data_IF_548724643893
#
_entry.id   IF_548724643893
#
_cell.length_a   1.000
_cell.length_b   1.000
_cell.length_c   1.000
_cell.angle_alpha   90.00
_cell.angle_beta   90.00
_cell.angle_gamma   90.00
#
_symmetry.space_group_name_H-M   'P 1'
#
loop_
_entity.id
_entity.type
_entity.pdbx_description
1 polymer ?
#
# COMPACT_ATOMS: atom_id res chain seq x y z
N UNK A 1 17.40 -4.22 -27.02
CA UNK A 1 16.20 -4.93 -26.72
C UNK A 1 15.64 -4.07 -25.72
N UNK A 2 14.47 -3.96 -24.99
CA UNK A 2 14.50 -2.77 -24.02
C UNK A 2 13.92 -3.22 -22.93
N UNK A 3 14.99 -3.80 -21.65
CA UNK A 3 14.25 -4.09 -20.65
C UNK A 3 13.25 -3.44 -19.29
N UNK A 4 12.09 -3.00 -20.60
CA UNK A 4 10.61 -3.07 -19.64
C UNK A 4 9.50 -3.75 -19.18
N UNK A 5 9.87 -4.75 -19.62
CA UNK A 5 9.17 -5.78 -19.18
C UNK A 5 8.67 -6.83 -17.48
N UNK A 6 9.56 -5.77 -16.65
CA UNK A 6 9.47 -6.25 -15.45
C UNK A 6 8.28 -5.29 -14.39
N UNK A 7 8.16 -4.03 -14.90
CA UNK A 7 7.10 -3.27 -14.88
C UNK A 7 5.65 -3.07 -14.92
N UNK A 8 4.82 -2.79 -14.19
CA UNK A 8 3.48 -2.34 -14.75
C UNK A 8 3.79 -0.97 -15.02
N UNK A 9 2.74 -0.46 -16.24
CA UNK A 9 2.69 0.55 -16.75
C UNK A 9 1.05 0.95 -16.56
N UNK A 10 0.75 1.65 -15.68
CA UNK A 10 -0.56 2.35 -15.70
C UNK A 10 -1.02 3.85 -15.66
N UNK A 11 -1.52 3.75 -16.91
CA UNK A 11 -2.22 5.25 -16.92
C UNK A 11 -2.90 5.49 -16.06
N UNK A 12 -2.94 7.09 -15.24
CA UNK A 12 -3.82 7.51 -14.46
C UNK A 12 -5.30 7.27 -14.52
N UNK A 13 -5.76 7.11 -15.58
CA UNK A 13 -7.09 6.54 -15.69
C UNK A 13 -7.24 5.46 -15.10
N UNK A 14 -6.88 4.42 -15.76
CA UNK A 14 -6.86 3.20 -15.01
C UNK A 14 -6.57 3.19 -13.70
N UNK A 15 -5.46 3.23 -13.20
CA UNK A 15 -4.78 3.61 -11.52
C UNK A 15 -6.02 3.85 -10.64
N UNK A 16 -7.03 5.43 -11.08
CA UNK A 16 -8.06 5.64 -10.19
C UNK A 16 -8.73 4.88 -10.15
N UNK A 17 -9.07 3.99 -11.26
CA UNK A 17 -10.61 2.93 -11.21
C UNK A 17 -10.08 1.97 -9.85
N UNK A 18 -9.18 1.42 -9.82
CA UNK A 18 -8.24 0.82 -8.71
C UNK A 18 -9.22 0.35 -7.73
N UNK A 19 -9.86 -0.28 -7.20
CA UNK A 19 -11.57 -0.27 -6.24
C UNK A 19 -10.57 -0.52 -4.65
N UNK A 20 -11.00 0.40 -4.24
CA UNK A 20 -10.22 0.84 -2.56
C UNK A 20 -11.65 0.80 -1.84
N UNK A 21 -11.86 -0.03 -1.25
CA UNK A 21 -12.66 -0.55 -0.60
C UNK A 21 -12.72 0.35 0.72
N UNK A 22 -13.69 1.45 1.34
CA UNK A 22 -13.71 2.13 2.19
C UNK A 22 -12.93 1.33 3.33
N UNK A 23 -13.50 0.13 3.62
CA UNK A 23 -13.14 -0.68 4.78
C UNK A 23 -12.06 -1.03 4.86
N UNK A 24 -11.16 -0.53 4.30
CA UNK A 24 -9.59 -1.38 3.75
C UNK A 24 -8.37 -0.41 4.15
N UNK A 25 -8.77 0.64 4.27
CA UNK A 25 -7.84 1.83 4.08
C UNK A 25 -7.95 3.00 4.99
N UNK A 26 -7.15 3.65 5.63
CA UNK A 26 -7.08 4.70 6.61
C UNK A 26 -8.32 5.75 6.54
N UNK A 27 -8.84 6.13 7.81
CA UNK A 27 -10.37 6.94 7.58
C UNK A 27 -9.74 8.30 7.30
N UNK A 28 -11.02 8.84 7.24
CA UNK A 28 -11.03 10.77 6.72
C UNK A 28 -9.95 11.64 7.45
N UNK A 29 -10.20 10.93 8.45
CA UNK A 29 -9.29 11.72 9.52
C UNK A 29 -7.72 11.65 9.65
N UNK A 30 -7.16 10.01 9.33
CA UNK A 30 -5.78 9.75 9.16
C UNK A 30 -5.36 10.42 8.04
N UNK A 31 -6.47 10.73 6.89
CA UNK A 31 -6.02 11.09 5.79
C UNK A 31 -5.64 13.02 5.62
N UNK A 32 -6.45 13.22 7.05
CA UNK A 32 -6.22 15.13 7.37
C UNK A 32 -4.99 15.25 8.03
N UNK A 33 -4.57 14.26 8.75
CA UNK A 33 -3.54 13.72 9.79
C UNK A 33 -1.92 14.13 8.68
N UNK A 34 -1.71 13.21 7.71
CA UNK A 34 -0.85 12.95 7.12
C UNK A 34 -1.25 14.59 5.49
N UNK A 35 -1.84 15.18 6.17
CA UNK A 35 -1.68 16.48 5.05
C UNK A 35 -0.87 17.60 6.20
N UNK A 36 0.74 17.50 5.74
CA UNK A 36 1.76 18.60 6.16
C UNK A 36 1.22 19.77 5.99
N UNK A 37 1.31 20.62 6.57
CA UNK A 37 1.27 22.16 6.46
C UNK A 37 1.84 22.49 5.00
N UNK A 38 2.23 22.20 4.51
CA UNK A 38 2.77 23.06 3.18
C UNK A 38 2.73 21.77 1.67
N UNK A 39 1.79 21.11 1.72
CA UNK A 39 2.17 20.25 0.77
C UNK A 39 0.75 20.60 -0.31
N UNK A 40 1.28 20.97 -2.18
CA UNK A 40 0.47 21.19 -3.06
C UNK A 40 -0.22 20.38 -3.25
N UNK A 41 -0.44 18.93 -2.67
CA UNK A 41 -1.43 18.07 -3.27
C UNK A 41 -2.46 17.85 -3.27
N UNK A 42 -3.59 17.99 -4.13
CA UNK A 42 -5.00 17.96 -3.92
C UNK A 42 -5.60 16.86 -3.36
N UNK A 43 -7.03 17.13 -2.64
CA UNK A 43 -7.19 16.27 -2.46
C UNK A 43 -8.05 14.62 -3.50
N UNK A 44 -8.24 15.68 -4.87
CA UNK A 44 -8.15 14.56 -6.04
C UNK A 44 -7.30 13.77 -5.74
N UNK A 45 -5.80 13.98 -6.21
CA UNK A 45 -4.94 13.37 -6.34
C UNK A 45 -4.68 12.52 -4.79
N UNK A 46 -4.73 12.51 -3.60
CA UNK A 46 -5.15 11.61 -2.52
C UNK A 46 -5.85 10.78 -3.16
N UNK A 47 -7.17 10.97 -3.52
CA UNK A 47 -8.12 9.86 -3.79
C UNK A 47 -8.24 9.05 -5.04
N UNK A 48 -6.67 9.39 -6.52
CA UNK A 48 -6.77 8.72 -7.34
C UNK A 48 -5.66 8.15 -7.10
N UNK A 49 -4.47 8.70 -6.52
CA UNK A 49 -3.56 8.43 -7.06
C UNK A 49 -2.99 7.68 -5.77
N UNK A 50 -2.92 8.86 -4.33
CA UNK A 50 -2.36 7.79 -3.16
C UNK A 50 -3.28 6.78 -2.82
N UNK A 51 -4.02 6.89 -2.55
CA UNK A 51 -5.75 5.70 -1.65
C UNK A 51 -4.81 4.31 -2.23
N UNK A 52 -5.09 4.14 -3.78
CA UNK A 52 -4.61 2.81 -4.52
C UNK A 52 -2.99 2.43 -4.29
N UNK A 53 -2.22 3.49 -3.84
CA UNK A 53 -0.85 3.17 -3.93
C UNK A 53 -0.60 2.52 -2.25
N UNK A 54 -1.25 3.45 -1.39
CA UNK A 54 -1.21 2.72 -0.06
C UNK A 54 -1.67 1.65 -0.01
N UNK A 55 -3.20 1.11 -0.66
CA UNK A 55 -3.85 -0.42 -0.81
C UNK A 55 -2.75 -1.61 -1.38
N UNK A 56 -1.98 -0.89 -2.20
CA UNK A 56 -1.00 -2.08 -2.98
C UNK A 56 -0.01 -2.27 -1.89
N UNK A 57 0.28 -1.33 -1.36
CA UNK A 57 1.71 -1.48 -0.18
C UNK A 57 1.12 -2.25 0.88
N UNK A 58 -0.32 -1.68 1.32
CA UNK A 58 -0.29 -2.61 2.76
C UNK A 58 -1.07 -4.10 2.00
N UNK A 59 -1.22 -4.55 1.00
CA UNK A 59 -1.32 -6.02 0.49
C UNK A 59 0.27 -6.65 0.97
N UNK A 60 0.84 -6.07 -0.04
CA UNK A 60 2.38 -6.41 0.24
C UNK A 60 2.94 -6.71 1.86
N UNK A 61 2.80 -5.83 2.51
CA UNK A 61 2.71 -5.89 3.83
C UNK A 61 2.13 -6.84 4.54
N UNK A 62 0.61 -7.29 4.43
CA UNK A 62 0.36 -8.16 4.63
C UNK A 62 0.72 -9.91 4.36
N UNK A 63 0.65 -9.91 3.24
CA UNK A 63 1.45 -10.94 2.53
C UNK A 63 2.64 -11.22 3.02
N UNK A 64 4.13 -10.24 3.65
CA UNK A 64 5.05 -10.43 3.87
C UNK A 64 4.92 -10.82 5.44
N UNK A 65 4.18 -10.31 6.63
CA UNK A 65 3.93 -10.47 8.04
C UNK A 65 3.38 -11.99 7.84
N UNK A 66 2.21 -12.67 7.04
CA UNK A 66 1.57 -13.94 7.28
C UNK A 66 2.33 -15.00 6.45
N UNK A 67 3.13 -14.53 5.48
CA UNK A 67 4.35 -15.55 4.80
C UNK A 67 5.31 -15.56 6.43
N UNK A 68 5.93 -14.93 6.89
CA UNK A 68 7.00 -14.44 8.07
C UNK A 68 6.49 -15.54 9.20
N UNK A 69 4.83 -15.40 9.81
CA UNK A 69 4.02 -15.94 10.47
C UNK A 69 4.46 -17.28 10.30
N UNK A 70 3.29 -18.08 9.01
CA UNK A 70 3.99 -19.46 8.29
C UNK A 70 5.21 -19.68 8.72
N UNK A 71 6.29 -19.64 8.42
CA UNK A 71 7.84 -19.95 8.90
C UNK A 71 7.63 -19.80 9.75
N UNK A 72 7.65 -19.36 10.36
CA UNK A 72 7.79 -19.41 12.05
C UNK A 72 7.42 -20.59 12.82
N UNK A 73 6.01 -20.78 12.71
CA UNK A 73 5.45 -21.31 12.90
C UNK A 73 5.98 -22.60 12.66
N UNK A 74 6.14 -22.65 11.48
CA UNK A 74 6.80 -24.05 10.42
C UNK A 74 8.24 -24.44 11.07
N UNK A 75 9.01 -23.63 11.47
CA UNK A 75 10.41 -23.44 12.18
C UNK A 75 10.33 -23.55 13.88
N UNK A 76 8.80 -23.93 14.48
CA UNK A 76 8.92 -23.55 16.10
C UNK A 76 9.97 -22.77 16.49
N UNK A 77 9.72 -21.23 15.97
CA UNK A 77 10.69 -20.30 16.35
C UNK A 77 9.92 -19.82 17.55
N UNK A 78 9.87 -19.06 18.47
CA UNK A 78 9.27 -17.98 19.10
C UNK A 78 9.37 -16.45 18.13
N UNK A 79 8.77 -15.70 17.78
CA UNK A 79 8.47 -14.35 17.25
C UNK A 79 9.27 -13.31 17.91
N UNK A 80 10.05 -12.87 16.87
CA UNK A 80 10.91 -12.11 17.09
C UNK A 80 10.66 -10.83 15.94
N UNK A 81 9.98 -9.56 15.84
CA UNK A 81 9.32 -8.91 15.45
C UNK A 81 10.35 -8.78 14.45
N UNK A 82 10.67 -8.85 13.12
CA UNK A 82 11.34 -8.66 12.32
C UNK A 82 11.45 -7.24 12.04
N UNK A 83 12.55 -6.26 12.14
CA UNK A 83 12.02 -5.23 11.71
C UNK A 83 11.78 -4.54 10.51
N UNK A 84 10.91 -4.21 10.03
CA UNK A 84 10.19 -3.06 8.49
C UNK A 84 9.75 -2.14 9.22
#
# INVERSE_FOLDING_TARGET
MNDYNHYFHFPREEWRKLEVSKDQILTAEELEEIRGLNDRISLQDISEIYLPLIKLIAIQYHEAIFIHGEKMEYLKKKESRAPF
#
